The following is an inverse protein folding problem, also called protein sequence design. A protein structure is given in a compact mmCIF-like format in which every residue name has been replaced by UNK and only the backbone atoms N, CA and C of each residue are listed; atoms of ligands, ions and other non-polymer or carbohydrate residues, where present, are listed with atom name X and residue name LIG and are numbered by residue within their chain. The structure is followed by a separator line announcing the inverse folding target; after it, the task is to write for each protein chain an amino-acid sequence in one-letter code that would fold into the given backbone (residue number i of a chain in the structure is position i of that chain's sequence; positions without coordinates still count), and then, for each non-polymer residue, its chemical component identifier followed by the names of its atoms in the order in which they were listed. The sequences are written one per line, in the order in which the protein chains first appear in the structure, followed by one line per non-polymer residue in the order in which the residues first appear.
data_IF_454304939833
#
_entry.id   IF_454304939833
#
_cell.length_a   1.000
_cell.length_b   1.000
_cell.length_c   1.000
_cell.angle_alpha   90.00
_cell.angle_beta   90.00
_cell.angle_gamma   90.00
#
_symmetry.space_group_name_H-M   'P 1'
#
loop_
_entity.id
_entity.type
_entity.pdbx_description
1 polymer ?
#
# COMPACT_ATOMS: atom_id res chain seq x y z
N UNK A 1 18.04 -9.76 0.44
CA UNK A 1 16.55 -9.59 -0.09
C UNK A 1 16.13 -9.52 1.13
N UNK A 2 15.37 -8.28 1.36
CA UNK A 2 14.63 -8.09 2.76
C UNK A 2 13.41 -9.51 2.19
N UNK A 3 12.62 -9.39 3.67
CA UNK A 3 11.30 -10.27 3.49
C UNK A 3 9.98 -9.82 4.68
N UNK A 4 8.91 -10.31 4.67
CA UNK A 4 8.26 -9.98 5.71
C UNK A 4 7.86 -8.17 6.29
N UNK A 5 8.63 -7.33 5.39
CA UNK A 5 8.28 -5.68 5.38
C UNK A 5 6.92 -5.48 5.46
N UNK A 6 6.85 -4.42 6.40
CA UNK A 6 5.83 -3.75 6.39
C UNK A 6 5.95 -2.06 6.18
N UNK A 7 5.36 -1.75 5.40
CA UNK A 7 5.03 -0.49 4.49
C UNK A 7 3.61 -0.16 5.24
N UNK A 8 3.81 1.82 5.97
CA UNK A 8 2.51 2.64 6.05
C UNK A 8 2.89 3.35 5.06
N UNK A 9 1.92 4.35 4.46
CA UNK A 9 1.84 5.18 3.73
C UNK A 9 0.90 6.67 5.05
N UNK A 10 1.09 7.99 4.70
CA UNK A 10 0.50 8.77 5.19
C UNK A 10 -0.30 9.64 4.55
N UNK A 11 -0.81 8.95 3.32
CA UNK A 11 -1.50 9.68 2.27
C UNK A 11 -1.98 8.47 1.39
N UNK A 12 -2.92 7.73 0.81
CA UNK A 12 -3.60 7.21 -0.12
C UNK A 12 -2.67 6.80 -1.27
N UNK A 13 -2.55 5.81 -1.91
CA UNK A 13 -2.20 5.40 -2.94
C UNK A 13 -3.13 6.25 -4.46
N UNK A 14 -2.07 6.37 -4.98
CA UNK A 14 -2.88 7.08 -6.41
C UNK A 14 -2.96 5.78 -7.65
N UNK A 15 -2.13 5.24 -7.55
CA UNK A 15 -1.93 4.29 -8.69
C UNK A 15 -1.00 2.82 -7.56
N UNK A 16 -1.09 1.48 -8.51
CA UNK A 16 -0.46 0.50 -7.95
C UNK A 16 0.96 0.26 -8.28
N UNK A 17 1.27 1.22 -9.11
CA UNK A 17 2.80 1.08 -9.47
C UNK A 17 3.53 1.56 -7.86
N UNK A 18 3.13 1.79 -6.80
CA UNK A 18 3.68 1.83 -5.53
C UNK A 18 3.52 0.91 -5.02
N UNK A 19 2.84 -0.05 -4.40
CA UNK A 19 2.50 -1.32 -4.50
C UNK A 19 4.19 -2.55 -5.15
N UNK A 20 3.99 -2.38 -6.74
CA UNK A 20 4.93 -3.11 -7.42
C UNK A 20 6.41 -2.58 -6.44
N UNK A 21 6.28 -1.40 -6.87
CA UNK A 21 7.71 -1.29 -6.09
C UNK A 21 7.95 -1.50 -4.99
N UNK A 22 7.23 -1.33 -3.78
CA UNK A 22 6.82 -2.04 -2.52
C UNK A 22 7.57 -3.53 -2.49
N UNK A 23 6.54 -4.49 -3.70
CA UNK A 23 7.29 -5.90 -3.51
C UNK A 23 8.06 -6.16 -3.66
N UNK A 24 8.84 -5.22 -4.50
CA UNK A 24 10.40 -5.69 -4.80
C UNK A 24 11.65 -5.21 -4.13
N UNK A 25 10.60 -5.10 -3.02
CA UNK A 25 11.51 -5.01 -1.14
C UNK A 25 11.23 -5.64 -0.45
N UNK A 26 10.63 -6.46 -1.05
CA UNK A 26 9.82 -7.66 0.35
C UNK A 26 8.93 -7.07 1.05
N UNK A 27 7.91 -6.11 0.60
CA UNK A 27 6.74 -5.67 1.14
C UNK A 27 5.67 -7.15 1.57
N UNK A 28 5.14 -6.97 2.48
CA UNK A 28 4.04 -8.38 2.68
C UNK A 28 2.79 -7.38 3.05
N UNK A 29 2.95 -6.07 3.91
CA UNK A 29 2.09 -5.79 4.56
C UNK A 29 1.96 -4.59 4.47
N UNK A 30 0.73 -3.72 4.29
CA UNK A 30 0.28 -2.39 3.67
C UNK A 30 -0.38 -1.98 4.39
N UNK A 31 -0.48 -0.22 5.14
CA UNK A 31 -1.25 0.50 5.45
C UNK A 31 -1.24 1.62 5.18
N UNK A 32 -2.31 2.01 4.89
CA UNK A 32 -2.69 3.76 4.35
C UNK A 32 -4.07 4.10 4.22
N UNK A 33 -4.42 5.66 4.29
CA UNK A 33 -5.99 5.93 4.62
C UNK A 33 -6.69 5.31 3.72
N UNK A 34 -6.53 5.06 2.55
CA UNK A 34 -7.69 5.08 1.41
C UNK A 34 -8.31 6.29 1.28
N UNK A 35 -9.15 6.53 0.21
CA UNK A 35 -9.70 7.29 -0.36
C UNK A 35 -9.32 7.86 -1.53
N UNK A 36 -8.97 6.81 -2.71
CA UNK A 36 -8.68 6.66 -3.98
C UNK A 36 -9.82 6.75 -4.93
N UNK A 37 -9.78 7.56 -5.57
CA UNK A 37 -11.07 7.06 -6.80
C UNK A 37 -10.64 5.51 -7.58
N UNK A 38 -9.49 5.11 -7.16
CA UNK A 38 -8.62 4.19 -7.69
C UNK A 38 -8.44 2.96 -7.04
N UNK A 39 -8.68 2.67 -5.53
CA UNK A 39 -8.03 1.69 -4.53
C UNK A 39 -8.69 0.36 -5.01
N UNK A 40 -9.71 0.64 -5.65
CA UNK A 40 -9.76 -1.23 -6.44
C UNK A 40 -9.08 -1.55 -7.14
N UNK A 41 -8.25 -0.81 -7.90
CA UNK A 41 -6.65 -1.29 -9.04
C UNK A 41 -5.79 -1.44 -7.83
N UNK A 42 -5.58 -0.20 -6.91
CA UNK A 42 -4.42 -0.65 -5.79
C UNK A 42 -4.61 -2.10 -4.58
N UNK A 43 -5.74 -2.32 -4.66
CA UNK A 43 -6.27 -3.44 -4.03
C UNK A 43 -5.88 -5.06 -4.81
N UNK A 44 -6.00 -4.79 -5.89
CA UNK A 44 -6.20 -5.91 -7.04
C UNK A 44 -4.54 -5.60 -7.22
N UNK A 45 -3.47 -4.83 -6.89
CA UNK A 45 -2.46 -5.48 -7.63
C UNK A 45 -1.85 -5.81 -6.27
N UNK A 46 -2.12 -5.48 -4.90
CA UNK A 46 -1.62 -6.58 -3.71
C UNK A 46 -2.29 -7.93 -3.85
N UNK A 47 -3.32 -7.81 -4.27
CA UNK A 47 -3.96 -9.07 -4.46
C UNK A 47 -2.89 -9.87 -5.05
N UNK A 48 -2.79 -9.31 -5.93
CA UNK A 48 -1.78 -10.17 -7.02
C UNK A 48 -0.45 -10.66 -6.90
N UNK A 49 0.23 -10.10 -5.63
CA UNK A 49 1.29 -10.10 -4.92
C UNK A 49 1.00 -11.12 -3.74
N UNK A 50 -0.22 -11.34 -3.21
CA UNK A 50 -0.44 -12.12 -2.07
C UNK A 50 -0.03 -11.07 -0.92
N UNK A 51 -0.14 -9.54 -0.84
CA UNK A 51 0.51 -8.78 0.37
C UNK A 51 -0.98 -8.51 0.72
N UNK A 52 -0.73 -8.26 2.44
CA UNK A 52 -2.15 -7.71 3.14
C UNK A 52 -2.28 -6.46 3.07
N UNK A 53 -3.10 -5.21 2.85
CA UNK A 53 -3.75 -4.30 3.09
C UNK A 53 -4.90 -4.16 3.62
N UNK A 54 -4.42 -2.64 4.46
CA UNK A 54 -5.12 -2.27 5.55
C UNK A 54 -5.33 -0.75 5.59
N UNK A 55 -6.72 -0.44 4.90
CA UNK A 55 -7.07 1.08 5.68
C UNK A 55 -6.84 1.74 6.69
N UNK A 56 -6.76 2.58 7.44
CA UNK A 56 -6.67 2.86 8.33
C UNK A 56 -7.92 3.98 8.46
N UNK A 57 -7.92 4.71 7.70
CA UNK A 57 -9.11 5.81 7.79
C UNK A 57 -8.10 6.95 8.22
N UNK A 58 -7.25 7.40 8.34
CA UNK A 58 -6.68 8.30 9.15
C UNK A 58 -5.13 8.97 8.06
N UNK A 59 -5.54 10.31 7.73
CA UNK A 59 -4.53 10.69 6.64
C UNK A 59 -3.08 11.68 7.90
N UNK A 60 -1.91 11.09 7.75
CA UNK A 60 -0.72 11.97 8.50
C UNK A 60 0.33 12.75 7.74
N UNK A 61 -0.34 14.01 7.17
CA UNK A 61 0.17 15.14 7.29
C UNK A 61 1.19 15.55 7.77
N UNK A 62 2.27 16.07 7.93
CA UNK A 62 3.28 16.93 8.22
C UNK A 62 4.14 17.70 7.97
N UNK A 63 4.17 19.04 8.08
CA UNK A 63 4.91 20.05 7.38
C UNK A 63 5.99 20.17 8.12
#
# INVERSE_FOLDING_TARGET
QNSNVALGSDAFFPFGDNIERAHRSGVRYVAEPGGSIRDDHVIETCNQYGMVMCFTGIRLFHH
#
